data_IF_471532153212
#
_entry.id   IF_471532153212
#
_cell.length_a   1.000
_cell.length_b   1.000
_cell.length_c   1.000
_cell.angle_alpha   90.00
_cell.angle_beta   90.00
_cell.angle_gamma   90.00
#
_symmetry.space_group_name_H-M   'P 1'
#
loop_
_entity.id
_entity.type
_entity.pdbx_description
1 polymer ?
#
# COMPACT_ATOMS: atom_id res chain seq x y z
N UNK A 1 -12.89 36.86 16.27
CA UNK A 1 -13.12 35.64 15.77
C UNK A 1 -12.41 34.94 14.71
N UNK A 2 -11.80 33.95 14.81
CA UNK A 2 -10.83 33.82 13.92
C UNK A 2 -11.56 32.65 12.43
N UNK A 3 -12.10 33.77 11.93
CA UNK A 3 -12.90 33.44 10.61
C UNK A 3 -12.10 33.38 9.18
N UNK A 4 -12.36 32.49 8.38
CA UNK A 4 -11.96 32.50 7.08
C UNK A 4 -11.53 33.82 6.42
N UNK A 5 -12.62 34.55 6.16
CA UNK A 5 -12.46 35.88 5.34
C UNK A 5 -11.03 37.00 6.35
N UNK A 6 -11.49 36.34 7.49
CA UNK A 6 -9.91 37.59 8.54
C UNK A 6 -9.18 36.51 8.27
N UNK A 7 -8.66 35.42 8.05
CA UNK A 7 -7.86 34.79 8.09
C UNK A 7 -6.81 34.67 6.77
N UNK A 8 -7.95 34.83 5.37
CA UNK A 8 -7.65 35.09 4.16
C UNK A 8 -6.84 36.74 4.38
N UNK A 9 -7.54 37.20 4.71
CA UNK A 9 -6.59 38.89 5.10
C UNK A 9 -5.87 39.00 5.44
N UNK A 10 -5.25 38.68 6.83
CA UNK A 10 -4.09 38.55 7.46
C UNK A 10 -3.25 37.83 6.61
N UNK A 11 -3.10 36.67 5.82
CA UNK A 11 -2.30 35.65 5.15
C UNK A 11 -1.85 36.79 3.75
N UNK A 12 -2.89 37.34 3.37
CA UNK A 12 -3.12 38.59 2.11
C UNK A 12 -2.02 39.81 2.85
N UNK A 13 -1.90 40.18 3.68
CA UNK A 13 -1.06 40.87 4.31
C UNK A 13 0.64 40.48 4.73
N UNK A 14 0.55 39.30 5.11
CA UNK A 14 1.75 38.62 5.23
C UNK A 14 2.69 38.56 3.72
N UNK A 15 1.84 37.90 3.08
CA UNK A 15 2.34 37.66 1.91
C UNK A 15 2.90 39.04 1.03
N UNK A 16 1.88 39.62 1.03
CA UNK A 16 2.29 41.27 0.43
C UNK A 16 3.03 42.12 1.36
N UNK A 17 3.14 42.27 2.14
CA UNK A 17 3.89 42.97 3.16
C UNK A 17 3.38 44.46 3.08
N UNK A 18 2.02 44.50 2.46
CA UNK A 18 1.13 45.41 2.34
C UNK A 18 -0.23 45.81 2.87
N UNK A 19 -0.82 46.77 3.40
CA UNK A 19 -2.17 46.68 3.68
C UNK A 19 -2.72 47.36 2.33
N UNK A 20 -2.18 48.03 1.68
CA UNK A 20 -2.36 48.37 0.57
C UNK A 20 -2.75 47.86 -0.51
N UNK A 21 -1.43 47.07 -1.29
CA UNK A 21 -1.52 45.24 -2.18
C UNK A 21 -2.31 44.43 -1.53
N UNK A 22 -2.60 44.07 -0.40
CA UNK A 22 -3.60 43.40 0.14
C UNK A 22 -4.84 43.67 -0.22
N UNK A 23 -5.11 44.90 0.18
CA UNK A 23 -6.17 45.71 -0.19
C UNK A 23 -7.14 45.12 -1.74
N UNK A 24 -5.82 45.59 -2.66
CA UNK A 24 -5.90 45.53 -3.93
C UNK A 24 -6.10 44.04 -4.35
N UNK A 25 -5.05 43.25 -4.32
CA UNK A 25 -5.76 42.01 -3.98
C UNK A 25 -6.89 41.13 -3.65
N UNK A 26 -7.51 41.38 -2.96
CA UNK A 26 -9.12 41.11 -2.74
C UNK A 26 -9.78 42.11 -2.22
N UNK A 27 -9.91 42.67 -3.04
CA UNK A 27 -10.72 43.83 -3.54
C UNK A 27 -11.72 44.12 -2.60
N UNK A 28 -10.92 44.95 -1.60
CA UNK A 28 -11.25 45.81 -0.08
C UNK A 28 -10.59 46.77 -0.33
N UNK A 29 -11.23 47.80 0.55
CA UNK A 29 -10.32 49.16 0.91
C UNK A 29 -9.16 48.82 1.87
N UNK A 30 -8.32 49.13 2.13
CA UNK A 30 -6.86 49.28 2.94
C UNK A 30 -7.81 49.76 4.19
N UNK A 31 -8.57 50.66 4.64
CA UNK A 31 -9.93 50.63 5.70
C UNK A 31 -10.29 49.41 6.71
N UNK A 32 -10.92 48.80 5.53
CA UNK A 32 -11.50 47.10 5.69
C UNK A 32 -10.33 46.52 6.32
N UNK A 33 -9.22 46.00 5.32
CA UNK A 33 -8.38 45.29 5.72
C UNK A 33 -7.50 45.83 7.36
N UNK A 34 -6.93 47.01 7.08
CA UNK A 34 -6.73 47.46 8.66
C UNK A 34 -7.44 47.33 9.69
N UNK A 35 -8.71 47.25 9.64
CA UNK A 35 -10.05 46.88 10.62
C UNK A 35 -10.04 45.46 10.84
N UNK A 36 -10.08 44.32 10.18
CA UNK A 36 -9.93 43.17 10.11
C UNK A 36 -8.60 42.64 10.69
N UNK A 37 -7.65 43.47 10.58
CA UNK A 37 -6.26 42.82 11.39
C UNK A 37 -6.03 43.53 12.59
N UNK A 38 -6.75 44.27 13.15
CA UNK A 38 -6.84 45.05 13.97
C UNK A 38 -7.76 44.41 15.33
N UNK A 39 -8.88 44.08 14.20
CA UNK A 39 -9.57 43.08 15.39
C UNK A 39 -9.42 41.86 15.65
N UNK A 40 -8.51 41.39 14.83
CA UNK A 40 -7.87 39.59 15.06
C UNK A 40 -6.96 40.18 15.98
N UNK A 41 -5.89 40.85 16.23
CA UNK A 41 -5.20 41.07 16.63
C UNK A 41 -5.63 41.76 18.19
N UNK A 42 -6.77 42.34 18.47
CA UNK A 42 -7.90 42.52 19.56
C UNK A 42 -8.04 41.43 20.13
N UNK A 43 -8.71 40.42 19.34
CA UNK A 43 -9.47 39.46 19.90
C UNK A 43 -8.41 38.36 20.29
N UNK A 44 -6.95 38.16 19.56
CA UNK A 44 -5.77 37.39 19.86
C UNK A 44 -5.33 37.72 21.11
N UNK A 45 -5.22 39.06 21.29
CA UNK A 45 -4.42 39.82 22.79
C UNK A 45 -2.97 40.05 22.39
N UNK A 46 -2.34 40.11 21.15
CA UNK A 46 -1.23 40.11 20.40
C UNK A 46 -1.02 40.44 19.36
N UNK A 47 -0.22 41.38 18.91
CA UNK A 47 -0.04 42.02 17.76
C UNK A 47 0.73 41.03 16.73
N UNK A 48 0.03 41.08 15.57
CA UNK A 48 0.38 40.06 14.25
C UNK A 48 1.50 40.61 13.56
N UNK A 49 1.21 42.24 13.63
CA UNK A 49 2.50 42.62 12.87
C UNK A 49 3.47 43.60 13.60
N UNK A 50 4.73 43.69 13.23
CA UNK A 50 4.99 45.14 13.71
C UNK A 50 5.28 45.94 12.34
N UNK A 51 5.13 47.17 12.88
CA UNK A 51 4.92 48.23 12.11
C UNK A 51 5.78 49.19 11.92
N UNK A 52 6.25 49.37 11.02
CA UNK A 52 7.41 50.77 10.90
C UNK A 52 6.87 51.62 9.30
N UNK A 53 7.33 52.84 9.44
CA UNK A 53 7.13 53.64 8.81
C UNK A 53 7.07 52.99 7.24
N UNK A 54 8.46 52.44 6.81
CA UNK A 54 8.69 52.13 5.82
C UNK A 54 8.36 50.12 4.95
N UNK A 55 7.71 49.29 6.45
CA UNK A 55 7.31 48.07 6.72
C UNK A 55 6.39 47.66 7.10
N UNK A 56 5.75 46.91 6.28
CA UNK A 56 4.79 45.72 7.88
C UNK A 56 5.52 44.23 7.65
N UNK A 57 5.79 43.86 8.98
CA UNK A 57 6.55 42.33 9.07
C UNK A 57 5.63 41.58 9.78
N UNK A 58 5.46 40.36 10.25
CA UNK A 58 5.41 39.51 10.94
C UNK A 58 6.25 39.48 12.45
N UNK A 59 5.11 39.41 13.25
CA UNK A 59 6.03 38.84 15.01
C UNK A 59 5.74 37.48 14.51
N UNK A 60 6.59 37.15 15.90
CA UNK A 60 7.03 35.80 16.12
C UNK A 60 5.75 35.19 16.24
N UNK A 61 4.55 35.61 17.07
CA UNK A 61 3.38 35.51 16.66
C UNK A 61 2.30 35.21 15.29
N UNK A 62 2.65 36.12 15.03
CA UNK A 62 2.16 36.33 13.30
C UNK A 62 2.88 35.42 12.22
N UNK A 63 4.21 34.79 12.68
CA UNK A 63 4.48 33.54 11.77
C UNK A 63 4.36 32.65 12.33
N UNK A 64 3.62 32.48 13.38
CA UNK A 64 2.89 31.61 14.09
C UNK A 64 1.45 31.24 13.06
N UNK A 65 0.84 32.36 13.42
CA UNK A 65 -0.79 31.97 13.11
C UNK A 65 -0.58 31.87 11.57
N UNK A 66 0.57 32.70 10.64
CA UNK A 66 0.95 32.16 9.04
C UNK A 66 0.86 31.08 8.69
N UNK A 67 1.47 30.21 9.61
CA UNK A 67 1.35 28.83 9.33
C UNK A 67 -0.18 28.16 9.56
N UNK A 68 -0.46 28.25 10.72
CA UNK A 68 -1.64 27.96 11.12
C UNK A 68 -2.51 28.55 10.08
N UNK A 69 -2.76 29.63 9.63
CA UNK A 69 -3.79 29.78 9.35
C UNK A 69 -3.66 29.08 7.32
N UNK A 70 -2.53 29.14 7.09
CA UNK A 70 -2.33 29.01 5.85
C UNK A 70 -3.18 27.36 5.56
N UNK A 71 -2.85 26.30 6.78
CA UNK A 71 -2.95 24.97 6.85
C UNK A 71 -4.26 24.55 7.15
N UNK A 72 -5.24 25.73 8.01
CA UNK A 72 -6.98 25.77 8.11
C UNK A 72 -7.11 26.43 6.69
N UNK A 73 -7.35 26.98 5.77
CA UNK A 73 -7.25 27.77 4.58
C UNK A 73 -7.48 26.80 3.66
N UNK A 74 -6.29 26.25 3.47
CA UNK A 74 -6.50 24.55 2.60
C UNK A 74 -7.34 23.45 2.77
N UNK A 75 -7.67 23.78 4.58
CA UNK A 75 -8.61 22.73 4.93
C UNK A 75 -9.91 22.76 4.36
N UNK A 76 -10.45 24.30 4.63
CA UNK A 76 -11.37 24.80 3.80
C UNK A 76 -12.11 24.58 2.69
N UNK A 77 -10.51 25.32 1.48
CA UNK A 77 -10.78 25.08 0.61
C UNK A 77 -11.12 24.01 -0.46
N UNK A 78 -10.32 22.59 0.47
CA UNK A 78 -10.39 21.71 0.22
C UNK A 78 -12.09 20.70 0.34
N UNK A 79 -12.60 20.96 1.59
CA UNK A 79 -14.09 20.70 1.67
C UNK A 79 -14.90 20.31 0.44
N UNK A 80 -15.40 21.57 0.00
CA UNK A 80 -16.28 21.18 -0.84
C UNK A 80 -15.90 19.83 -2.13
N UNK A 81 -15.23 19.92 -2.26
CA UNK A 81 -13.99 18.31 -3.15
C UNK A 81 -14.19 17.57 -2.06
N UNK A 82 -14.09 17.38 -1.38
CA UNK A 82 -14.19 15.77 -0.25
C UNK A 82 -15.65 15.36 -0.27
N UNK A 83 -16.37 16.62 0.31
CA UNK A 83 -17.78 16.51 -0.11
C UNK A 83 -18.52 16.12 -0.94
N UNK A 84 -18.00 16.64 -2.79
CA UNK A 84 -18.78 15.99 -3.58
C UNK A 84 -18.02 14.63 -3.80
N UNK A 85 -16.62 14.35 -3.31
CA UNK A 85 -16.32 13.03 -3.85
C UNK A 85 -17.13 11.63 -2.91
N UNK A 86 -17.69 12.50 -1.50
CA UNK A 86 -18.10 11.18 -0.88
C UNK A 86 -19.26 11.30 -1.36
N UNK A 87 -19.86 12.27 -1.97
CA UNK A 87 -21.57 12.42 -2.30
C UNK A 87 -21.64 11.26 -3.71
N UNK A 88 -20.27 11.27 -4.19
CA UNK A 88 -20.18 10.64 -5.86
C UNK A 88 -20.28 8.93 -5.29
N UNK A 89 -20.07 8.72 -3.91
CA UNK A 89 -19.78 7.39 -3.98
C UNK A 89 -18.40 6.82 -3.60
N UNK A 90 -17.67 7.52 -3.41
CA UNK A 90 -16.02 7.33 -2.89
C UNK A 90 -15.66 7.60 -1.38
N UNK A 91 -15.10 6.20 -1.36
CA UNK A 91 -14.58 6.17 0.12
C UNK A 91 -13.80 7.02 0.68
N UNK A 92 -13.83 7.27 1.99
CA UNK A 92 -12.80 8.37 2.38
C UNK A 92 -11.58 7.76 2.76
N UNK A 93 -11.48 5.89 3.02
CA UNK A 93 -10.76 5.24 3.15
C UNK A 93 -11.01 4.29 2.59
N UNK A 94 -9.46 3.54 2.26
CA UNK A 94 -10.08 1.98 1.68
C UNK A 94 -8.40 1.29 2.19
N UNK A 95 -8.91 0.54 2.59
CA UNK A 95 -7.82 -0.75 3.00
C UNK A 95 -7.45 -1.75 2.27
N UNK A 96 -6.30 -1.89 1.92
CA UNK A 96 -5.76 -3.32 1.10
C UNK A 96 -4.82 -3.89 1.35
N UNK A 97 -5.57 -4.97 0.97
CA UNK A 97 -4.51 -6.20 1.87
C UNK A 97 -3.79 -6.78 0.56
N UNK A 98 -2.33 -6.79 0.45
CA UNK A 98 -1.64 -7.68 -0.54
C UNK A 98 -0.91 -8.47 0.23
N UNK A 99 -1.11 -9.82 -0.99
CA UNK A 99 -0.53 -11.21 -0.62
C UNK A 99 0.89 -11.23 -0.60
N UNK A 100 1.97 -11.94 0.08
CA UNK A 100 3.26 -11.68 0.00
C UNK A 100 4.08 -12.03 -0.81
N UNK A 101 3.30 -13.28 -1.60
CA UNK A 101 4.15 -13.23 -3.39
C UNK A 101 3.71 -12.55 -4.11
N UNK A 102 2.83 -11.59 -3.85
CA UNK A 102 2.39 -10.47 -5.10
C UNK A 102 3.14 -9.00 -4.45
N UNK A 103 3.43 -9.11 -3.62
CA UNK A 103 4.15 -7.94 -2.77
C UNK A 103 5.15 -7.07 -4.08
N UNK A 104 4.90 -6.13 -5.01
CA UNK A 104 6.16 -5.32 -5.44
C UNK A 104 5.61 -4.02 -5.21
N UNK A 105 7.05 -3.44 -4.28
CA UNK A 105 6.40 -1.91 -4.15
C UNK A 105 6.46 -1.06 -5.20
N UNK A 106 7.34 -1.71 -6.33
CA UNK A 106 7.04 -0.80 -7.40
C UNK A 106 5.47 -0.99 -8.20
N UNK A 107 4.68 -1.94 -8.19
CA UNK A 107 3.69 -1.82 -8.37
C UNK A 107 2.81 -0.98 -7.50
N UNK A 108 2.81 -1.44 -6.17
CA UNK A 108 1.92 -0.68 -4.85
C UNK A 108 1.91 0.99 -5.85
N UNK A 109 3.52 1.91 -5.66
CA UNK A 109 3.56 2.86 -6.00
C UNK A 109 3.03 3.28 -7.08
N UNK A 110 3.06 2.34 -8.18
CA UNK A 110 2.23 3.00 -10.09
C UNK A 110 0.96 3.44 -9.05
N UNK A 111 0.32 1.89 -8.77
CA UNK A 111 -1.01 1.76 -8.11
C UNK A 111 -1.75 3.10 -7.32
N UNK A 112 -1.03 3.71 -6.23
CA UNK A 112 -0.90 4.62 -5.44
C UNK A 112 -0.96 5.95 -6.10
N UNK A 113 0.08 6.04 -7.24
CA UNK A 113 0.22 7.11 -8.32
C UNK A 113 -0.94 7.31 -8.82
N UNK A 114 -1.53 6.64 -9.64
CA UNK A 114 -3.08 6.29 -10.26
C UNK A 114 -4.09 6.70 -9.49
N UNK A 115 -4.33 6.33 -7.91
CA UNK A 115 -5.30 6.55 -7.14
C UNK A 115 -5.61 7.74 -6.75
N UNK A 116 -4.41 8.15 -5.76
CA UNK A 116 -4.33 9.81 -5.76
C UNK A 116 -4.48 10.72 -6.53
N UNK A 117 -4.03 10.85 -7.87
CA UNK A 117 -4.62 11.31 -8.95
C UNK A 117 -5.66 11.32 -9.07
N UNK A 118 -6.87 10.19 -9.12
CA UNK A 118 -8.32 9.94 -9.42
C UNK A 118 -9.07 10.37 -8.17
N UNK A 119 -8.36 10.08 -6.92
CA UNK A 119 -9.24 10.22 -5.20
C UNK A 119 -8.11 10.76 -4.56
N UNK A 120 -8.37 12.36 -4.64
CA UNK A 120 -7.18 13.28 -3.85
C UNK A 120 -7.64 13.34 -2.54
N UNK A 121 -9.01 12.72 -2.25
CA UNK A 121 -9.42 13.11 -0.87
C UNK A 121 -9.81 11.60 0.09
N UNK A 122 -9.51 10.82 -0.88
CA UNK A 122 -9.12 9.35 0.01
C UNK A 122 -7.99 8.96 0.25
N UNK A 123 -7.77 8.10 2.32
CA UNK A 123 -6.87 7.66 2.33
C UNK A 123 -6.49 6.43 1.78
N UNK A 124 -5.65 6.19 1.60
CA UNK A 124 -4.70 4.50 0.88
C UNK A 124 -3.96 3.83 2.24
N UNK A 125 -4.49 2.91 2.50
CA UNK A 125 -3.53 1.58 3.31
C UNK A 125 -3.39 0.60 2.90
N UNK A 126 -2.02 0.11 2.48
CA UNK A 126 -1.61 -1.26 1.95
C UNK A 126 -1.19 -2.04 3.21
N UNK A 127 -1.26 -2.90 3.26
CA UNK A 127 -0.71 -4.24 4.33
C UNK A 127 -0.20 -5.49 3.56
N UNK A 128 0.60 -6.26 3.90
CA UNK A 128 1.21 -7.26 3.86
C UNK A 128 0.79 -8.39 4.56
N UNK A 129 0.23 -9.72 4.01
CA UNK A 129 -0.09 -11.01 4.98
C UNK A 129 0.54 -12.08 4.20
N UNK A 130 0.38 -13.26 4.34
CA UNK A 130 0.74 -14.42 4.27
C UNK A 130 -0.56 -15.32 3.95
N UNK A 131 -0.27 -15.92 2.92
CA UNK A 131 -1.33 -17.07 2.55
C UNK A 131 -2.51 -16.84 3.06
N UNK A 132 -3.29 -18.14 4.28
CA UNK A 132 -4.64 -17.56 4.60
C UNK A 132 -4.58 -16.09 6.02
N UNK A 133 -3.67 -15.73 5.96
CA UNK A 133 -3.97 -14.33 6.53
C UNK A 133 -4.00 -13.09 5.55
N UNK A 134 -4.41 -13.39 4.09
CA UNK A 134 -4.75 -12.21 3.51
C UNK A 134 -6.69 -12.74 3.68
N UNK A 135 -7.13 -13.47 3.61
CA UNK A 135 -8.54 -13.92 4.46
C UNK A 135 -8.83 -13.32 5.14
N UNK A 136 -7.93 -13.53 5.98
CA UNK A 136 -8.16 -13.32 7.38
C UNK A 136 -8.13 -11.85 7.54
N UNK A 137 -7.93 -11.28 7.32
CA UNK A 137 -7.54 -9.03 7.18
C UNK A 137 -8.53 -9.36 6.63
N UNK A 138 -8.95 -9.68 5.14
CA UNK A 138 -9.90 -9.36 4.85
C UNK A 138 -11.50 -9.16 5.28
N UNK A 139 -11.78 -10.68 6.16
CA UNK A 139 -12.95 -10.90 7.20
C UNK A 139 -13.14 -10.51 8.36
N UNK A 140 -12.05 -10.06 9.06
CA UNK A 140 -12.60 -9.79 10.42
C UNK A 140 -11.48 -8.31 10.48
N UNK A 141 -11.09 -8.08 10.15
CA UNK A 141 -10.18 -6.52 10.03
C UNK A 141 -11.11 -4.96 9.29
N UNK A 142 -10.82 -4.25 9.28
CA UNK A 142 -11.27 -3.05 8.30
C UNK A 142 -10.43 -3.02 7.24
N UNK A 143 -10.78 -4.34 6.15
CA UNK A 143 -10.17 -4.03 4.94
C UNK A 143 -11.30 -4.21 4.15
N UNK A 144 -11.19 -2.99 2.74
CA UNK A 144 -12.10 -3.63 1.74
C UNK A 144 -11.59 -4.50 0.51
N UNK A 145 -10.50 -4.41 0.34
CA UNK A 145 -9.83 -5.26 -0.76
C UNK A 145 -8.63 -6.15 -0.80
N UNK A 146 -8.65 -7.01 -0.90
CA UNK A 146 -7.77 -8.46 -0.77
C UNK A 146 -7.11 -8.40 -2.15
N UNK A 147 -5.79 -8.63 -2.82
CA UNK A 147 -4.81 -8.87 -3.83
C UNK A 147 -3.88 -10.20 -3.37
N UNK A 148 -4.64 -11.11 -4.27
CA UNK A 148 -3.95 -12.81 -3.75
C UNK A 148 -4.25 -13.08 -2.79
N UNK A 149 -5.80 -13.50 -2.31
CA UNK A 149 -6.36 -14.52 -1.69
C UNK A 149 -6.09 -15.72 -2.15
N UNK A 150 -6.03 -16.63 -1.28
CA UNK A 150 -5.87 -18.26 -2.15
C UNK A 150 -7.15 -18.82 -2.35
N UNK A 151 -7.01 -19.56 -3.40
CA UNK A 151 -8.63 -20.30 -3.88
C UNK A 151 -9.14 -19.08 -5.31
N UNK A 152 -9.90 -19.82 -5.54
CA UNK A 152 -10.96 -19.34 -6.64
C UNK A 152 -12.39 -18.77 -6.33
N UNK A 153 -12.68 -19.41 -5.15
CA UNK A 153 -14.04 -18.83 -4.28
C UNK A 153 -13.93 -18.22 -3.29
N UNK A 154 -15.41 -17.68 -3.27
CA UNK A 154 -15.43 -17.35 -1.76
C UNK A 154 -15.47 -17.58 -0.85
N UNK A 155 -14.84 -17.28 0.08
CA UNK A 155 -14.99 -18.29 1.53
C UNK A 155 -16.08 -17.61 2.74
N UNK A 156 -16.50 -16.52 1.73
CA UNK A 156 -17.98 -16.19 2.89
C UNK A 156 -19.07 -15.54 1.41
N UNK A 157 -20.47 -15.33 1.66
CA UNK A 157 -21.13 -14.92 0.92
C UNK A 157 -21.39 -13.64 0.48
N UNK A 158 -20.55 -12.38 1.48
CA UNK A 158 -20.59 -11.11 1.42
C UNK A 158 -19.49 -11.03 1.12
N UNK A 159 -18.40 -12.01 0.13
CA UNK A 159 -17.11 -11.36 -0.91
C UNK A 159 -17.22 -11.64 -2.02
N UNK A 160 -16.94 -10.71 -2.84
CA UNK A 160 -16.54 -11.07 -3.90
C UNK A 160 -14.71 -11.71 -4.56
N UNK A 161 -14.95 -12.58 -5.56
CA UNK A 161 -13.59 -13.11 -5.96
C UNK A 161 -13.52 -12.58 -8.03
N UNK A 162 -12.36 -12.22 -7.92
CA UNK A 162 -12.15 -12.37 -9.42
C UNK A 162 -10.86 -13.51 -9.59
N UNK A 163 -10.73 -13.89 -10.33
CA UNK A 163 -9.30 -15.19 -10.47
C UNK A 163 -8.15 -14.36 -11.06
N UNK A 164 -7.42 -14.18 -10.60
CA UNK A 164 -6.29 -13.47 -11.15
C UNK A 164 -5.03 -14.87 -11.95
N UNK A 165 -4.70 -15.92 -11.29
CA UNK A 165 -3.94 -16.92 -11.69
C UNK A 165 -3.34 -17.97 -11.22
N UNK A 166 -2.38 -18.07 -11.72
CA UNK A 166 -2.34 -19.93 -11.04
C UNK A 166 -0.37 -19.79 -10.40
N UNK A 167 0.23 -19.62 -9.11
CA UNK A 167 1.35 -19.73 -9.03
C UNK A 167 2.19 -21.21 -9.51
N UNK A 168 3.30 -21.42 -10.03
CA UNK A 168 3.46 -22.47 -10.21
C UNK A 168 4.82 -22.84 -9.50
N UNK A 169 5.26 -23.52 -9.34
CA UNK A 169 6.26 -24.20 -7.62
C UNK A 169 7.39 -24.86 -8.60
N UNK A 170 8.33 -24.54 -8.03
CA UNK A 170 9.95 -25.32 -8.41
C UNK A 170 10.52 -25.55 -6.95
N UNK A 171 11.43 -27.18 -7.40
CA UNK A 171 11.90 -27.17 -5.67
C UNK A 171 13.13 -26.85 -5.98
N UNK A 172 14.08 -25.90 -5.34
CA UNK A 172 15.17 -25.56 -5.52
C UNK A 172 15.95 -25.20 -4.40
N UNK A 173 17.32 -25.44 -4.91
CA UNK A 173 18.21 -25.46 -3.73
C UNK A 173 19.54 -24.32 -4.35
N UNK A 174 20.39 -24.35 -3.65
CA UNK A 174 22.11 -23.42 -3.86
C UNK A 174 22.77 -24.63 -4.60
N UNK A 175 23.31 -24.51 -5.78
CA UNK A 175 24.36 -25.58 -6.63
C UNK A 175 25.00 -25.78 -6.15
N UNK A 176 25.72 -25.17 -4.56
CA UNK A 176 26.71 -25.51 -3.66
C UNK A 176 26.00 -26.31 -2.90
N UNK A 177 24.62 -26.82 -2.51
CA UNK A 177 23.88 -27.77 -1.70
C UNK A 177 24.80 -29.15 -1.59
N UNK A 178 24.79 -29.70 -0.85
CA UNK A 178 25.48 -31.36 -1.36
C UNK A 178 24.05 -32.01 -1.77
N UNK A 179 23.10 -32.05 -2.01
CA UNK A 179 21.80 -32.22 -2.98
C UNK A 179 22.13 -31.85 -4.61
N UNK A 180 22.77 -31.02 -4.48
CA UNK A 180 22.97 -30.73 -6.13
C UNK A 180 23.55 -31.34 -7.06
N UNK A 181 24.32 -32.79 -6.19
CA UNK A 181 25.04 -33.92 -6.80
C UNK A 181 24.14 -35.13 -6.93
N UNK A 182 23.14 -34.90 -5.93
CA UNK A 182 22.63 -36.60 -6.49
C UNK A 182 21.61 -36.58 -7.74
N UNK A 183 21.50 -37.94 -7.64
CA UNK A 183 20.52 -38.25 -8.91
C UNK A 183 18.93 -37.67 -8.50
N UNK A 184 18.40 -37.43 -9.58
CA UNK A 184 16.79 -37.16 -9.77
C UNK A 184 16.01 -38.52 -9.85
N UNK A 185 15.00 -39.01 -8.94
CA UNK A 185 14.40 -37.70 -8.26
C UNK A 185 14.88 -37.98 -6.65
N UNK A 186 14.58 -37.28 -6.26
CA UNK A 186 15.62 -37.10 -4.54
C UNK A 186 14.73 -37.29 -3.64
N UNK A 187 15.17 -38.53 -3.14
CA UNK A 187 14.64 -39.28 -2.08
C UNK A 187 14.21 -38.49 -0.63
N UNK A 188 13.02 -38.50 0.05
CA UNK A 188 12.80 -37.93 0.98
C UNK A 188 13.73 -38.45 2.49
N UNK A 189 14.34 -39.74 2.23
CA UNK A 189 15.42 -39.76 3.32
C UNK A 189 16.41 -39.28 3.00
N UNK A 190 17.01 -38.61 1.56
CA UNK A 190 17.72 -37.71 1.56
C UNK A 190 17.55 -36.11 1.82
N UNK A 191 16.04 -35.63 1.49
CA UNK A 191 15.44 -34.39 1.98
C UNK A 191 14.93 -33.59 3.14
N UNK A 192 15.38 -34.71 4.40
CA UNK A 192 14.67 -34.99 5.68
C UNK A 192 16.29 -34.26 6.32
N UNK A 193 17.55 -34.72 5.49
CA UNK A 193 18.86 -34.68 6.51
C UNK A 193 19.24 -32.65 5.88
N UNK A 194 17.81 -32.23 5.72
CA UNK A 194 18.42 -30.75 5.41
C UNK A 194 17.45 -29.83 5.69
N UNK A 195 17.73 -28.53 6.27
CA UNK A 195 15.98 -27.82 6.48
C UNK A 195 15.24 -27.33 5.29
N UNK A 196 13.81 -27.64 5.94
CA UNK A 196 13.40 -27.01 4.69
C UNK A 196 12.87 -25.49 5.08
N UNK A 197 13.12 -23.93 4.24
CA UNK A 197 12.92 -23.10 4.46
C UNK A 197 11.51 -22.26 3.98
N UNK A 198 11.02 -22.03 5.00
CA UNK A 198 9.42 -21.79 4.87
C UNK A 198 9.00 -20.30 5.11
N UNK A 199 8.08 -19.89 5.01
CA UNK A 199 7.04 -18.72 5.19
C UNK A 199 6.35 -18.62 6.18
N UNK A 200 6.04 -18.38 7.38
CA UNK A 200 4.64 -19.03 8.31
C UNK A 200 3.02 -17.75 7.65
N UNK A 201 2.25 -18.54 7.73
CA UNK A 201 0.84 -18.34 7.42
C UNK A 201 0.84 -17.35 8.48
N UNK A 202 -0.01 -16.20 8.11
CA UNK A 202 0.25 -15.25 9.37
C UNK A 202 -1.51 -14.73 9.56
N UNK A 203 -2.34 -16.19 9.41
CA UNK A 203 -3.59 -16.16 9.51
C UNK A 203 -3.58 -16.03 11.05
N UNK A 204 -4.47 -15.72 11.97
CA UNK A 204 -4.49 -15.24 13.58
C UNK A 204 -5.87 -15.92 13.67
N UNK A 205 -7.17 -15.85 13.33
CA UNK A 205 -8.52 -16.61 13.38
C UNK A 205 -8.83 -17.43 12.58
N UNK A 206 -8.14 -17.78 11.07
CA UNK A 206 -8.16 -18.56 10.53
C UNK A 206 -7.54 -19.65 10.99
N UNK A 207 -8.16 -21.08 9.87
CA UNK A 207 -7.05 -22.29 9.90
C UNK A 207 -5.64 -21.51 9.14
N UNK A 208 -4.55 -22.04 9.69
CA UNK A 208 -3.33 -21.50 9.26
C UNK A 208 -3.32 -22.48 7.98
N UNK A 209 -2.36 -22.49 6.70
CA UNK A 209 -2.25 -23.28 5.84
C UNK A 209 -0.62 -23.59 6.52
N UNK A 210 -0.30 -25.07 6.25
CA UNK A 210 0.98 -26.08 6.34
C UNK A 210 1.93 -25.64 5.23
N UNK A 211 2.71 -24.84 5.40
CA UNK A 211 4.07 -25.11 4.45
C UNK A 211 4.58 -26.43 3.81
N UNK A 212 5.03 -26.44 2.65
CA UNK A 212 6.12 -27.92 2.73
C UNK A 212 7.08 -28.43 4.17
N UNK A 213 6.84 -29.63 4.35
CA UNK A 213 7.67 -29.98 5.46
C UNK A 213 7.79 -31.69 5.12
N UNK A 214 8.53 -32.33 5.20
CA UNK A 214 8.54 -33.43 5.44
C UNK A 214 8.33 -33.89 6.90
N UNK A 215 8.01 -34.76 7.80
CA UNK A 215 8.06 -35.44 9.03
C UNK A 215 8.97 -35.73 9.61
N UNK A 216 9.16 -35.30 10.58
CA UNK A 216 10.79 -35.15 11.14
C UNK A 216 12.00 -34.14 10.92
N UNK A 217 11.63 -33.46 9.78
CA UNK A 217 12.65 -32.25 9.07
C UNK A 217 12.79 -31.07 9.97
N UNK A 218 13.96 -30.57 9.77
CA UNK A 218 14.20 -29.33 10.94
C UNK A 218 13.76 -27.82 10.00
N UNK A 219 13.00 -27.55 10.43
CA UNK A 219 12.46 -26.13 9.53
C UNK A 219 12.94 -24.89 9.86
N UNK A 220 12.94 -23.88 8.92
CA UNK A 220 13.66 -22.66 9.19
C UNK A 220 12.46 -21.43 8.82
N UNK A 221 12.03 -20.88 9.60
CA UNK A 221 11.14 -19.90 9.20
C UNK A 221 11.50 -18.28 9.03
N UNK A 222 11.16 -17.95 7.76
CA UNK A 222 11.57 -16.37 7.37
C UNK A 222 10.22 -15.30 7.11
N UNK A 223 10.64 -14.45 7.27
CA UNK A 223 9.34 -13.55 7.15
C UNK A 223 8.65 -13.36 5.78
N UNK A 224 9.67 -13.32 4.88
CA UNK A 224 8.98 -13.17 3.50
C UNK A 224 9.34 -13.88 2.18
N UNK A 225 8.60 -13.31 1.00
CA UNK A 225 9.82 -14.19 -0.29
C UNK A 225 10.92 -14.23 -0.28
N UNK A 226 11.38 -12.66 -0.26
CA UNK A 226 12.60 -11.79 -0.95
C UNK A 226 13.67 -12.61 0.11
N UNK A 227 13.62 -12.76 1.54
CA UNK A 227 14.49 -13.99 2.55
C UNK A 227 14.20 -15.25 2.26
N UNK A 228 13.54 -15.63 1.65
CA UNK A 228 13.29 -17.09 1.54
C UNK A 228 14.17 -17.24 0.26
N UNK A 229 14.00 -16.80 -0.83
CA UNK A 229 15.30 -16.34 -1.89
C UNK A 229 16.73 -16.20 -1.64
N UNK A 230 16.61 -15.24 -0.81
CA UNK A 230 18.14 -15.02 -0.36
C UNK A 230 18.47 -16.38 0.68
N UNK A 231 17.62 -17.16 1.27
CA UNK A 231 17.85 -17.91 1.97
C UNK A 231 18.51 -19.54 1.40
N UNK A 232 18.25 -19.80 0.18
CA UNK A 232 18.02 -20.67 -0.83
C UNK A 232 19.24 -20.02 -1.58
N UNK A 233 19.46 -19.23 -2.20
CA UNK A 233 20.88 -18.39 -2.49
C UNK A 233 21.96 -18.95 -1.94
N UNK A 234 21.87 -18.79 -0.63
CA UNK A 234 23.23 -19.09 0.57
C UNK A 234 23.99 -20.47 0.74
N UNK A 235 21.96 -21.13 0.72
CA UNK A 235 22.58 -22.54 0.62
C UNK A 235 22.08 -22.99 2.15
N UNK A 236 21.28 -22.10 2.69
CA UNK A 236 20.58 -22.30 4.18
C UNK A 236 19.78 -23.34 4.04
N UNK A 237 19.15 -23.80 3.14
CA UNK A 237 18.20 -25.09 2.89
C UNK A 237 17.71 -25.38 1.53
N UNK A 238 16.68 -26.13 1.78
CA UNK A 238 15.54 -26.24 0.43
C UNK A 238 14.39 -26.02 0.48
N UNK A 239 13.30 -26.19 -0.73
CA UNK A 239 12.29 -25.76 -0.64
C UNK A 239 11.36 -25.42 -2.13
N UNK A 240 10.38 -24.92 -2.07
CA UNK A 240 9.55 -24.32 -2.77
C UNK A 240 9.54 -23.00 -3.21
N UNK A 241 10.32 -22.54 -4.55
CA UNK A 241 9.89 -21.21 -4.54
C UNK A 241 8.69 -20.91 -5.81
N UNK A 242 7.82 -19.48 -6.21
CA UNK A 242 7.87 -19.71 -7.01
C UNK A 242 8.38 -19.79 -8.72
N UNK A 243 8.35 -20.30 -9.76
CA UNK A 243 8.85 -20.75 -10.85
C UNK A 243 9.53 -19.20 -11.62
N UNK A 244 8.22 -18.26 -11.61
CA UNK A 244 8.79 -16.77 -12.22
C UNK A 244 9.77 -16.15 -11.44
N UNK A 245 10.23 -16.70 -9.99
CA UNK A 245 11.41 -15.83 -9.42
C UNK A 245 12.46 -16.71 -9.08
N UNK A 246 12.50 -17.87 -9.68
CA UNK A 246 13.34 -19.44 -10.15
C UNK A 246 14.10 -19.20 -11.51
N UNK A 247 13.14 -19.13 -12.46
CA UNK A 247 13.64 -18.95 -14.01
C UNK A 247 14.99 -18.15 -14.14
N UNK A 248 15.15 -16.53 -13.71
CA UNK A 248 16.00 -15.94 -13.68
C UNK A 248 17.84 -16.33 -13.23
N UNK A 249 17.78 -16.84 -11.58
CA UNK A 249 18.60 -17.72 -10.84
C UNK A 249 18.70 -18.45 -11.29
N UNK A 250 17.70 -19.49 -11.94
CA UNK A 250 18.57 -20.93 -12.53
C UNK A 250 19.45 -20.91 -13.78
N UNK A 251 18.55 -19.79 -14.78
CA UNK A 251 19.66 -19.12 -15.92
C UNK A 251 20.96 -18.47 -15.65
N UNK A 252 20.93 -17.71 -14.54
CA UNK A 252 22.36 -17.33 -14.09
C UNK A 252 23.36 -18.18 -13.12
N UNK A 253 23.06 -19.63 -13.18
CA UNK A 253 23.29 -20.64 -12.49
C UNK A 253 23.54 -20.37 -10.67
N UNK A 254 22.72 -19.36 -10.18
CA UNK A 254 22.67 -19.12 -9.00
C UNK A 254 21.63 -19.94 -8.12
N UNK A 255 20.70 -21.08 -9.00
CA UNK A 255 19.84 -21.91 -8.22
C UNK A 255 19.73 -23.38 -9.29
N UNK A 256 19.12 -24.21 -8.57
CA UNK A 256 18.91 -25.25 -9.33
C UNK A 256 17.63 -25.63 -9.57
N UNK A 257 16.98 -26.24 -10.02
CA UNK A 257 15.60 -26.94 -9.71
C UNK A 257 16.13 -28.44 -9.67
N UNK A 258 14.95 -28.99 -9.06
CA UNK A 258 15.45 -30.71 -8.66
C UNK A 258 13.91 -31.33 -8.81
N UNK A 259 13.48 -32.62 -9.03
CA UNK A 259 12.85 -33.48 -8.99
C UNK A 259 12.45 -34.09 -7.25
N UNK A 260 11.22 -33.79 -6.79
CA UNK A 260 10.95 -34.46 -5.59
C UNK A 260 10.14 -35.47 -5.65
N UNK A 261 9.19 -36.77 -5.07
CA UNK A 261 8.32 -37.80 -4.95
C UNK A 261 6.64 -36.89 -4.90
N UNK A 262 6.72 -35.81 -4.12
CA UNK A 262 5.36 -34.88 -3.38
C UNK A 262 6.17 -33.55 -4.50
N UNK A 263 5.51 -33.57 -5.60
CA UNK A 263 5.53 -31.72 -6.10
C UNK A 263 4.68 -30.91 -5.66
N UNK A 264 4.74 -29.84 -5.54
CA UNK A 264 4.18 -28.66 -4.92
C UNK A 264 2.98 -28.66 -6.15
N UNK A 265 1.45 -28.56 -5.97
CA UNK A 265 0.30 -28.55 -7.13
C UNK A 265 0.22 -27.13 -7.47
N UNK A 266 0.08 -26.27 -7.85
CA UNK A 266 -0.18 -25.00 -8.69
C UNK A 266 -0.89 -24.18 -7.87
N UNK A 267 -0.83 -23.18 -7.50
CA UNK A 267 -1.64 -22.10 -5.97
C UNK A 267 -2.69 -20.92 -6.81
N UNK A 268 -3.92 -21.16 -6.88
CA UNK A 268 -4.46 -20.44 -7.54
C UNK A 268 -4.54 -19.09 -6.88
N UNK A 269 -4.21 -17.86 -7.09
CA UNK A 269 -5.00 -16.33 -6.45
C UNK A 269 -5.60 -15.69 -7.28
N UNK A 270 -6.68 -15.40 -6.48
CA UNK A 270 -7.51 -13.82 -6.84
C UNK A 270 -7.27 -12.68 -5.97
N UNK A 271 -7.81 -11.70 -6.72
CA UNK A 271 -8.67 -10.79 -5.88
C UNK A 271 -9.93 -11.18 -5.02
N UNK A 272 -9.87 -10.24 -4.03
CA UNK A 272 -11.11 -10.18 -3.54
C UNK A 272 -11.65 -8.99 -2.41
N UNK A 273 -13.04 -8.78 -2.54
CA UNK A 273 -13.31 -7.76 -2.00
C UNK A 273 -14.65 -7.79 -1.09
N UNK A 274 -15.19 -6.67 -0.43
CA UNK A 274 -16.40 -6.79 0.37
C UNK A 274 -17.42 -6.51 -0.73
N UNK A 275 -18.21 -7.16 -0.65
CA UNK A 275 -19.49 -6.50 -1.37
C UNK A 275 -20.47 -5.22 -0.60
N UNK A 276 -20.71 -5.35 0.74
CA UNK A 276 -21.32 -4.30 1.39
C UNK A 276 -20.62 -3.23 1.57
N UNK A 277 -19.38 -3.16 1.62
CA UNK A 277 -18.34 -2.05 2.05
C UNK A 277 -17.35 -1.52 0.91
N UNK A 278 -17.48 -1.58 -0.45
CA UNK A 278 -17.48 -1.23 -1.48
C UNK A 278 -17.85 0.21 -2.39
N UNK A 279 -16.94 1.07 -2.25
CA UNK A 279 -17.40 2.64 -3.07
C UNK A 279 -16.88 2.07 -4.27
N UNK A 280 -16.90 3.58 -5.14
CA UNK A 280 -16.41 3.60 -6.06
C UNK A 280 -14.67 3.42 -6.63
N UNK A 281 -14.04 3.80 -5.19
CA UNK A 281 -12.39 3.26 -5.60
C UNK A 281 -12.06 1.70 -5.75
N UNK A 282 -12.87 1.29 -4.95
CA UNK A 282 -12.74 -0.44 -4.59
C UNK A 282 -13.36 -1.27 -6.19
N UNK A 283 -14.49 -0.42 -6.42
CA UNK A 283 -14.94 -0.85 -7.82
C UNK A 283 -14.04 -0.35 -8.81
N UNK A 284 -13.40 0.69 -8.94
CA UNK A 284 -12.57 0.99 -10.23
C UNK A 284 -11.42 0.02 -9.95
N UNK A 285 -10.26 -0.01 -9.31
CA UNK A 285 -8.83 -0.83 -8.32
C UNK A 285 -9.70 -2.48 -9.25
N UNK A 286 -11.10 -3.27 -8.51
CA UNK A 286 -11.36 -4.42 -9.36
C UNK A 286 -11.17 -4.36 -11.06
N UNK A 287 -11.94 -2.98 -11.46
CA UNK A 287 -12.22 -3.33 -13.06
C UNK A 287 -10.32 -3.00 -13.38
N UNK A 288 -9.07 -2.81 -13.13
CA UNK A 288 -8.44 -2.42 -13.59
C UNK A 288 -7.87 -3.80 -13.66
N UNK A 289 -7.74 -4.28 -12.14
CA UNK A 289 -7.83 -6.11 -12.44
C UNK A 289 -8.17 -6.66 -13.78
N UNK A 290 -9.95 -6.69 -13.36
CA UNK A 290 -10.34 -7.19 -14.68
C UNK A 290 -10.01 -7.03 -16.29
N UNK A 291 -9.66 -5.72 -16.60
CA UNK A 291 -8.85 -5.65 -17.62
C UNK A 291 -7.56 -5.48 -17.87
N UNK A 292 -6.70 -6.46 -17.10
CA UNK A 292 -5.24 -6.31 -17.00
C UNK A 292 -4.50 -5.05 -17.35
N UNK A 293 -4.98 -3.84 -16.94
CA UNK A 293 -4.86 -2.44 -17.02
C UNK A 293 -3.38 -2.43 -16.79
N UNK A 294 -2.44 -1.00 -17.18
CA UNK A 294 -1.03 -1.35 -16.96
C UNK A 294 -0.55 -0.88 -15.43
N UNK A 295 -1.46 -0.11 -14.97
CA UNK A 295 -1.49 0.04 -13.43
C UNK A 295 -1.08 -1.43 -12.72
N UNK A 296 -1.52 -2.51 -12.95
CA UNK A 296 -1.57 -3.54 -12.30
C UNK A 296 -0.85 -4.34 -13.10
N UNK A 297 -0.34 -4.44 -13.95
CA UNK A 297 0.99 -5.42 -14.28
C UNK A 297 2.04 -5.70 -13.61
N UNK A 298 2.56 -5.42 -12.54
CA UNK A 298 3.18 -5.65 -11.87
C UNK A 298 3.12 -6.34 -10.50
N UNK A 299 1.63 -6.45 -10.17
CA UNK A 299 1.36 -7.79 -9.32
C UNK A 299 1.01 -8.95 -10.15
N UNK A 300 0.87 -8.77 -11.26
CA UNK A 300 0.75 -10.17 -11.96
C UNK A 300 1.70 -10.91 -12.81
N UNK A 301 2.88 -10.07 -12.13
CA UNK A 301 4.16 -10.98 -12.86
C UNK A 301 4.18 -12.32 -12.42
N UNK A 302 3.79 -12.98 -11.25
CA UNK A 302 4.16 -14.52 -11.04
C UNK A 302 3.18 -15.44 -11.57
N UNK A 303 2.47 -14.69 -12.27
CA UNK A 303 1.32 -15.45 -13.50
C UNK A 303 2.31 -15.68 -14.72
N UNK A 304 2.69 -17.03 -14.82
CA UNK A 304 4.06 -17.34 -16.22
C UNK A 304 2.92 -17.32 -17.46
N UNK A 305 1.50 -17.19 -17.77
CA UNK A 305 0.76 -16.98 -18.85
C UNK A 305 -0.16 -15.87 -18.69
N UNK A 306 -0.10 -14.38 -18.43
CA UNK A 306 -0.81 -13.75 -19.02
C UNK A 306 -0.55 -13.76 -20.48
N UNK A 307 -1.12 -13.54 -21.18
CA UNK A 307 -1.00 -13.50 -23.02
C UNK A 307 -0.71 -11.96 -22.88
#
# INVERSE_FOLDING_TARGET
MLDPETLRTFVSVAETGSFSRAAEKLYKTTATISYRIKLLEDNTGVALFSRTTRSVLLTPAGMHLLAQAREWLGWIDSMPGELQQINDGVERQVNIVVNNLMYDPQAIARLLAWLTQRYPFTQFHFSRQIYMGVWDTLLHDDFSLAIGVTGTEPIAENMAVYPLGEVTWLFVMSPHHPLSQQTDPLSEAQLRRYPAVNIEDSARRLTKRVAWRLPGQKEIVVPDIETKVAAHLAGVGIGFLPEPLCLPLIAQGKLIARHIPTMRPPSPLSLAWRKDHHGKAVQDIASLFSHSAPEIAGFLKLFSNTP
#
